data_IF_884151532933
#
_entry.id   IF_884151532933
#
_cell.length_a   1.000
_cell.length_b   1.000
_cell.length_c   1.000
_cell.angle_alpha   90.00
_cell.angle_beta   90.00
_cell.angle_gamma   90.00
#
_symmetry.space_group_name_H-M   'P 1'
#
loop_
_entity.id
_entity.type
_entity.pdbx_description
1 polymer ?
#
# COMPACT_ATOMS: atom_id res chain seq x y z
N UNK A 1 19.15 10.53 0.51
CA UNK A 1 19.70 9.71 0.72
C UNK A 1 18.62 8.84 -0.36
N UNK A 2 19.45 8.20 -1.35
CA UNK A 2 18.94 7.35 -2.83
C UNK A 2 18.40 6.12 -1.97
N UNK A 3 17.18 5.82 -1.98
CA UNK A 3 16.65 4.77 -1.25
C UNK A 3 16.64 3.90 -2.49
N UNK A 4 16.98 2.67 -2.68
CA UNK A 4 17.05 1.56 -3.75
C UNK A 4 17.97 1.69 -5.23
N UNK A 5 18.47 0.68 -5.66
CA UNK A 5 18.55 1.19 -7.13
C UNK A 5 17.71 0.80 -7.73
N UNK A 6 17.99 0.62 -9.50
CA UNK A 6 17.13 -0.18 -10.53
C UNK A 6 18.01 -0.85 -11.23
N UNK A 7 18.36 -2.26 -10.31
CA UNK A 7 18.77 -3.83 -10.27
C UNK A 7 17.85 -4.71 -11.31
N UNK A 8 17.73 -4.13 -12.32
CA UNK A 8 16.20 -4.82 -12.97
C UNK A 8 17.42 -5.18 -14.27
N UNK A 9 15.86 -5.92 -14.80
CA UNK A 9 16.55 -6.36 -16.34
C UNK A 9 15.94 -5.48 -17.43
N UNK A 10 16.38 -5.25 -18.53
CA UNK A 10 16.23 -4.44 -19.17
C UNK A 10 14.74 -4.07 -19.40
N UNK A 11 14.01 -5.26 -19.63
CA UNK A 11 12.28 -5.17 -19.79
C UNK A 11 11.74 -4.64 -18.83
N UNK A 12 12.07 -4.24 -17.73
CA UNK A 12 11.26 -3.85 -16.73
C UNK A 12 11.73 -1.99 -16.77
N UNK A 13 13.12 -2.03 -17.55
CA UNK A 13 13.74 -0.78 -16.82
C UNK A 13 12.74 0.70 -17.31
N UNK A 14 11.78 -0.03 -18.92
CA UNK A 14 11.64 1.66 -19.05
C UNK A 14 10.06 1.85 -18.43
N UNK A 15 9.11 0.62 -18.26
CA UNK A 15 8.19 0.70 -17.21
C UNK A 15 8.43 1.14 -16.03
N UNK A 16 9.63 0.99 -15.33
CA UNK A 16 9.87 1.95 -14.19
C UNK A 16 10.28 3.34 -14.64
N UNK A 17 10.90 3.57 -15.40
CA UNK A 17 11.46 4.98 -15.62
C UNK A 17 9.84 5.85 -15.92
N UNK A 18 8.90 5.38 -16.60
CA UNK A 18 7.45 5.66 -16.63
C UNK A 18 6.98 6.12 -15.75
N UNK A 19 6.83 5.03 -14.31
CA UNK A 19 6.41 5.12 -13.17
C UNK A 19 7.22 6.15 -12.33
N UNK A 20 8.08 6.32 -12.45
CA UNK A 20 9.18 7.45 -11.83
C UNK A 20 8.42 8.78 -11.90
N UNK A 21 8.87 8.84 -13.60
CA UNK A 21 8.07 10.06 -13.90
C UNK A 21 6.61 10.41 -13.42
N UNK A 22 6.07 9.18 -13.77
CA UNK A 22 4.35 9.70 -13.47
C UNK A 22 4.33 9.93 -12.20
N UNK A 23 4.87 9.68 -11.22
CA UNK A 23 5.23 9.50 -9.70
C UNK A 23 6.01 11.41 -9.32
N UNK A 24 6.49 11.75 -9.96
CA UNK A 24 7.01 12.80 -9.84
C UNK A 24 6.58 13.71 -10.51
N UNK A 25 5.71 13.72 -11.51
CA UNK A 25 4.71 14.81 -11.49
C UNK A 25 3.47 14.50 -10.82
N UNK A 26 3.06 13.40 -10.54
CA UNK A 26 1.48 13.42 -9.14
C UNK A 26 2.03 14.21 -8.26
N UNK A 27 3.07 13.78 -7.66
CA UNK A 27 3.82 14.93 -6.17
C UNK A 27 3.82 16.31 -6.37
N UNK A 28 4.02 16.64 -7.70
CA UNK A 28 4.02 18.15 -7.94
C UNK A 28 2.75 18.62 -8.08
N UNK A 29 1.54 18.15 -8.54
CA UNK A 29 0.21 18.39 -8.96
C UNK A 29 -0.48 18.50 -7.45
N UNK A 30 -0.84 20.44 -7.04
CA UNK A 30 -1.64 19.91 -6.18
C UNK A 30 -2.96 19.42 -5.92
N UNK A 31 -3.52 19.35 -7.41
CA UNK A 31 -4.99 18.33 -7.49
C UNK A 31 -5.06 17.32 -7.06
N UNK A 32 -3.72 16.51 -7.31
CA UNK A 32 -4.04 15.21 -7.39
C UNK A 32 -3.16 14.89 -5.73
N UNK A 33 -2.23 15.72 -4.90
CA UNK A 33 -2.89 15.35 -3.26
C UNK A 33 -3.82 15.90 -3.04
N UNK A 34 -4.33 16.96 -3.28
CA UNK A 34 -5.88 16.66 -2.70
C UNK A 34 -6.76 16.38 -2.81
N UNK A 35 -7.01 15.27 -3.87
CA UNK A 35 -7.96 14.02 -4.53
C UNK A 35 -6.89 12.95 -3.35
N UNK A 36 -5.91 13.20 -3.46
CA UNK A 36 -5.29 11.72 -1.88
C UNK A 36 -5.61 11.89 -0.41
N UNK A 37 -5.61 13.36 -0.34
CA UNK A 37 -5.98 14.08 1.00
C UNK A 37 -7.45 13.52 1.28
N UNK A 38 -8.32 14.19 0.38
CA UNK A 38 -9.60 13.66 0.52
C UNK A 38 -10.23 12.45 0.49
N UNK A 39 -9.36 11.72 -0.23
CA UNK A 39 -9.85 10.38 0.15
C UNK A 39 -8.97 9.62 1.54
N UNK A 40 -8.32 9.88 2.21
CA UNK A 40 -7.40 9.75 3.31
C UNK A 40 -8.30 10.07 4.52
N UNK A 41 -9.29 11.26 4.34
CA UNK A 41 -10.17 11.78 5.24
C UNK A 41 -10.82 11.12 5.26
N UNK A 42 -11.80 10.80 4.33
CA UNK A 42 -13.05 10.81 4.05
C UNK A 42 -13.50 9.43 3.59
N UNK A 43 -12.31 8.27 3.28
CA UNK A 43 -12.63 7.10 2.93
C UNK A 43 -11.68 6.05 3.61
N UNK A 44 -10.49 6.53 3.76
CA UNK A 44 -9.80 5.68 5.11
C UNK A 44 -9.75 6.23 6.41
N UNK A 45 -10.71 7.24 6.53
CA UNK A 45 -10.71 7.65 8.13
C UNK A 45 -9.53 7.93 9.01
N UNK A 46 -8.69 8.86 8.27
CA UNK A 46 -7.78 9.54 9.02
C UNK A 46 -7.88 10.83 9.07
N UNK A 47 -7.24 11.20 10.23
CA UNK A 47 -6.01 10.70 11.12
C UNK A 47 -6.28 9.40 11.97
N UNK A 48 -5.94 8.36 11.88
CA UNK A 48 -6.03 7.34 12.94
C UNK A 48 -5.65 7.76 14.24
N UNK A 49 -6.26 7.38 15.06
CA UNK A 49 -5.97 7.64 16.78
C UNK A 49 -4.51 7.25 17.31
N UNK A 50 -4.22 8.20 18.24
CA UNK A 50 -2.73 8.00 18.95
C UNK A 50 -2.94 7.75 20.40
N UNK A 51 -3.21 6.54 20.38
CA UNK A 51 -3.62 5.84 22.11
C UNK A 51 -2.81 5.56 22.94
N UNK A 52 -2.74 6.30 24.20
CA UNK A 52 -2.04 5.91 25.46
C UNK A 52 -2.22 4.63 25.84
N UNK A 53 -1.54 3.77 26.05
CA UNK A 53 -1.45 2.47 26.69
C UNK A 53 -1.23 2.41 28.31
N UNK A 54 -1.93 3.06 28.59
CA UNK A 54 -1.47 3.04 30.27
C UNK A 54 -1.46 2.23 31.15
N UNK A 55 -2.35 0.69 30.83
CA UNK A 55 -1.90 -0.35 31.85
C UNK A 55 -0.75 -0.86 31.56
N UNK A 56 -0.61 -0.68 30.28
CA UNK A 56 0.80 -1.64 29.10
C UNK A 56 2.01 -0.67 30.08
N UNK A 57 1.97 0.43 30.25
CA UNK A 57 3.17 1.58 30.66
C UNK A 57 3.15 1.36 31.80
N UNK A 58 2.10 1.23 32.65
CA UNK A 58 2.57 1.18 34.53
C UNK A 58 3.23 -0.44 34.56
N UNK A 59 2.69 -1.52 33.87
CA UNK A 59 2.92 -2.65 33.73
C UNK A 59 4.35 -3.04 33.60
N UNK A 60 5.04 -2.06 32.63
CA UNK A 60 6.22 -2.40 32.11
C UNK A 60 7.50 -1.28 33.38
N UNK A 61 6.90 -0.25 33.60
CA UNK A 61 6.98 1.03 34.45
C UNK A 61 8.44 1.29 33.77
N UNK A 62 8.55 1.64 32.65
CA UNK A 62 9.21 2.59 31.78
C UNK A 62 8.94 3.85 30.79
N UNK A 63 9.00 3.76 29.87
CA UNK A 63 8.91 4.78 28.90
C UNK A 63 7.20 4.92 28.67
N UNK A 64 6.74 6.24 28.40
CA UNK A 64 5.10 5.92 28.13
C UNK A 64 4.85 5.51 26.76
N UNK A 65 4.00 4.58 26.00
CA UNK A 65 3.50 3.56 25.29
C UNK A 65 2.52 4.39 24.80
N UNK A 66 2.67 4.54 23.54
CA UNK A 66 1.50 5.01 22.69
C UNK A 66 1.48 4.17 21.64
N UNK A 67 0.06 3.69 21.01
CA UNK A 67 -0.36 3.48 19.70
C UNK A 67 -0.80 4.36 19.24
N UNK A 68 -0.19 4.00 17.64
CA UNK A 68 -0.61 4.71 16.68
C UNK A 68 -2.01 3.69 15.80
N UNK A 69 -3.08 3.63 16.08
CA UNK A 69 -3.92 2.69 16.00
C UNK A 69 -4.48 2.46 14.01
N UNK A 70 -3.50 2.09 13.53
CA UNK A 70 -3.53 1.90 11.98
C UNK A 70 -4.65 0.86 11.77
N UNK A 71 -5.15 0.03 12.55
CA UNK A 71 -5.95 -0.89 12.62
C UNK A 71 -7.65 -0.86 12.71
N UNK A 72 -7.77 0.58 12.97
CA UNK A 72 -8.94 1.58 12.83
C UNK A 72 -9.21 1.86 11.37
N UNK A 73 -8.04 2.19 10.83
CA UNK A 73 -8.38 2.67 9.12
C UNK A 73 -9.08 1.48 8.29
N UNK A 74 -10.35 2.21 7.22
CA UNK A 74 -10.97 1.49 6.27
C UNK A 74 -9.97 0.26 6.40
N UNK A 75 -10.52 -1.39 5.73
CA UNK A 75 -9.46 -2.10 5.62
C UNK A 75 -8.76 -2.69 6.93
N UNK A 76 -8.87 -1.81 7.85
CA UNK A 76 -8.10 -2.85 9.24
C UNK A 76 -6.83 -2.77 9.10
N UNK A 77 -5.71 -2.24 8.43
CA UNK A 77 -4.42 -1.92 8.00
C UNK A 77 -4.04 -0.47 7.86
N UNK A 78 -2.82 -0.56 8.11
CA UNK A 78 -1.97 0.95 6.99
C UNK A 78 -1.79 0.35 5.55
N UNK A 79 -2.14 -0.60 5.04
CA UNK A 79 -2.13 -0.93 3.85
C UNK A 79 -3.11 -0.09 2.87
N UNK A 80 -3.91 0.28 3.40
CA UNK A 80 -4.52 1.00 2.53
C UNK A 80 -4.16 2.47 1.76
N UNK A 81 -3.13 2.94 3.07
CA UNK A 81 -2.87 4.68 2.82
C UNK A 81 -2.33 4.34 1.21
N UNK A 82 -1.20 3.51 1.51
CA UNK A 82 -0.16 3.17 0.54
C UNK A 82 -0.94 2.44 -0.97
N UNK A 83 -2.08 1.64 -0.76
CA UNK A 83 -3.25 1.68 -1.56
C UNK A 83 -3.79 2.41 -2.84
N UNK A 84 -3.89 3.27 -1.59
CA UNK A 84 -4.54 4.45 -1.94
C UNK A 84 -3.95 5.07 -3.30
N UNK A 85 -2.39 5.54 -2.57
CA UNK A 85 -1.69 6.48 -3.12
C UNK A 85 -1.35 5.95 -4.88
N UNK A 86 -1.26 4.45 -4.70
CA UNK A 86 -0.61 4.19 -5.84
C UNK A 86 -1.64 3.74 -6.83
N UNK A 87 -3.02 3.35 -6.48
CA UNK A 87 -4.08 2.81 -7.26
C UNK A 87 -4.22 4.41 -7.94
N UNK A 88 -4.72 5.56 -7.03
CA UNK A 88 -4.43 7.00 -8.03
C UNK A 88 -3.37 7.35 -8.68
N UNK A 89 -2.59 6.84 -8.38
CA UNK A 89 -1.31 7.40 -9.90
C UNK A 89 -1.81 5.81 -11.08
N UNK A 90 -1.74 4.94 -10.39
CA UNK A 90 -2.28 4.58 -11.81
C UNK A 90 -3.76 4.56 -12.73
N UNK A 91 -4.18 5.35 -12.44
CA UNK A 91 -5.12 6.27 -12.55
C UNK A 91 -5.03 6.86 -13.73
N UNK A 92 -4.26 7.95 -12.89
CA UNK A 92 -3.31 9.14 -13.61
C UNK A 92 -3.09 8.73 -15.04
N UNK A 93 -2.17 7.92 -14.88
CA UNK A 93 -1.30 7.15 -15.84
C UNK A 93 -2.30 6.23 -17.21
N UNK A 94 -3.28 6.57 -16.51
CA UNK A 94 -4.14 5.72 -17.31
C UNK A 94 -4.13 4.12 -17.46
N UNK A 95 -3.50 3.88 -16.73
CA UNK A 95 -3.17 2.18 -16.36
C UNK A 95 -4.60 1.42 -16.60
N UNK A 96 -5.50 0.30 -17.24
CA UNK A 96 -6.34 -0.40 -17.35
C UNK A 96 -6.44 -1.29 -16.27
N UNK A 97 -5.73 -2.12 -15.63
CA UNK A 97 -6.05 -2.62 -14.33
C UNK A 97 -4.51 -2.80 -13.51
N UNK A 98 -4.87 -3.56 -12.44
CA UNK A 98 -3.91 -3.33 -11.00
C UNK A 98 -3.76 -4.79 -11.24
N UNK A 99 -2.44 -5.25 -10.57
CA UNK A 99 -2.02 -6.43 -9.93
C UNK A 99 -1.23 -6.05 -8.87
N UNK A 100 -1.28 -6.76 -8.07
CA UNK A 100 -0.72 -6.71 -6.44
C UNK A 100 0.22 -8.31 -6.12
N UNK A 101 1.06 -8.53 -5.70
CA UNK A 101 1.49 -9.42 -4.52
C UNK A 101 0.60 -9.41 -3.01
N UNK A 102 0.69 -10.53 -2.62
CA UNK A 102 0.13 -10.70 -0.90
C UNK A 102 0.88 -12.07 -0.20
N UNK A 103 0.94 -11.79 1.20
CA UNK A 103 1.51 -13.02 1.70
C UNK A 103 0.38 -13.38 2.50
N UNK A 104 0.07 -12.33 3.47
CA UNK A 104 -0.88 -12.40 4.78
C UNK A 104 -2.23 -12.25 4.11
N UNK A 105 -1.98 -11.25 2.92
CA UNK A 105 -3.64 -11.32 2.51
C UNK A 105 -3.80 -9.79 2.53
N UNK A 106 -3.60 -9.26 3.08
CA UNK A 106 -4.28 -7.46 4.14
C UNK A 106 -3.22 -6.61 3.15
N UNK A 107 -2.91 -6.94 2.39
CA UNK A 107 -2.14 -5.68 1.23
C UNK A 107 -3.56 -6.14 0.07
N UNK A 108 -3.37 -7.26 -0.45
CA UNK A 108 -4.41 -7.50 -1.32
C UNK A 108 -5.60 -7.14 -1.34
N UNK A 109 -6.47 -7.14 -0.03
CA UNK A 109 -7.52 -6.95 0.71
C UNK A 109 -7.51 -5.50 0.89
N UNK A 110 -6.99 -4.81 1.25
CA UNK A 110 -6.84 -3.19 1.16
C UNK A 110 -6.44 -2.61 -0.55
N UNK A 111 -5.92 -3.15 -1.46
CA UNK A 111 -5.79 -2.86 -2.81
C UNK A 111 -7.08 -3.13 -3.41
N UNK A 112 -7.72 -4.33 -3.01
CA UNK A 112 -9.31 -4.71 -3.69
C UNK A 112 -10.26 -3.56 -3.28
N UNK A 113 -10.36 -3.01 -1.89
CA UNK A 113 -11.19 -2.26 -1.83
C UNK A 113 -11.28 -0.82 -2.45
N UNK A 114 -9.86 -0.50 -2.80
CA UNK A 114 -9.39 0.93 -3.12
C UNK A 114 -9.66 0.59 -4.80
N UNK A 115 -9.69 -0.30 -5.54
CA UNK A 115 -9.63 -0.52 -6.34
C UNK A 115 -10.75 -0.98 -7.15
N UNK A 116 -11.68 -1.38 -6.22
CA UNK A 116 -13.43 -1.01 -6.38
C UNK A 116 -13.73 -0.22 -6.37
N UNK A 117 -13.06 0.78 -5.77
CA UNK A 117 -13.72 2.13 -5.18
C UNK A 117 -13.59 3.11 -6.40
N UNK A 118 -12.23 2.83 -6.99
CA UNK A 118 -12.27 3.76 -8.70
C UNK A 118 -12.24 2.45 -9.71
N UNK A 119 -13.14 1.34 -10.31
CA UNK A 119 -13.92 0.78 -10.96
C UNK A 119 -12.62 0.00 -11.86
N UNK A 120 -11.37 -0.36 -10.68
CA UNK A 120 -9.96 -0.38 -11.69
C UNK A 120 -10.21 -2.03 -11.47
N UNK A 121 -10.08 -3.06 -12.55
CA UNK A 121 -9.91 -4.54 -12.35
C UNK A 121 -8.54 -4.53 -11.50
N UNK A 122 -8.59 -5.96 -10.21
CA UNK A 122 -7.64 -6.51 -9.92
C UNK A 122 -7.23 -7.60 -9.94
N UNK A 123 -6.73 -8.17 -10.02
CA UNK A 123 -5.49 -9.46 -9.59
C UNK A 123 -4.61 -9.15 -8.66
N UNK A 124 -4.85 -9.96 -7.44
CA UNK A 124 -4.13 -10.35 -6.58
C UNK A 124 -3.24 -11.50 -6.62
N UNK A 125 -2.24 -12.07 -6.69
CA UNK A 125 -1.18 -12.99 -6.38
C UNK A 125 -0.78 -13.17 -5.24
N UNK A 126 -1.35 -15.18 -5.27
CA UNK A 126 -0.74 -15.41 -3.44
C UNK A 126 0.61 -16.86 -3.63
N UNK A 127 1.31 -17.43 -3.09
CA UNK A 127 1.23 -18.13 -3.05
C UNK A 127 0.13 -19.32 -2.14
N UNK A 128 0.17 -20.43 -2.69
CA UNK A 128 -0.92 -21.72 -2.32
C UNK A 128 -0.35 -22.24 -0.66
N UNK A 129 0.74 -22.01 -0.78
CA UNK A 129 1.02 -22.27 0.56
C UNK A 129 0.68 -20.67 1.79
N UNK A 130 0.25 -19.98 1.13
CA UNK A 130 -0.09 -18.54 2.15
C UNK A 130 -1.20 -18.65 2.33
N UNK A 131 -2.04 -19.31 1.11
CA UNK A 131 -3.43 -19.02 0.71
C UNK A 131 -4.10 -19.80 1.73
N UNK A 132 -3.23 -21.27 1.97
CA UNK A 132 -3.82 -22.27 3.00
C UNK A 132 -3.91 -21.71 4.70
N UNK A 133 -3.20 -20.58 4.80
CA UNK A 133 -2.64 -19.58 6.13
C UNK A 133 -4.30 -18.95 6.58
N UNK A 134 -4.37 -17.82 5.32
CA UNK A 134 -5.29 -16.93 5.45
C UNK A 134 -6.67 -16.81 4.67
N UNK A 135 -7.50 -16.77 5.08
CA UNK A 135 -8.64 -16.90 4.34
C UNK A 135 -9.61 -16.05 4.25
N UNK A 136 -9.62 -14.76 5.69
CA UNK A 136 -10.67 -13.84 5.49
C UNK A 136 -9.83 -12.62 5.21
N UNK A 137 -9.20 -12.62 4.34
CA UNK A 137 -8.37 -10.94 4.13
C UNK A 137 -8.63 -11.53 2.36
N UNK A 138 -8.58 -13.00 1.74
CA UNK A 138 -8.93 -13.87 0.78
C UNK A 138 -10.74 -12.72 0.81
N UNK A 139 -10.82 -13.90 1.17
CA UNK A 139 -12.49 -13.34 1.06
C UNK A 139 -13.20 -11.97 0.82
N UNK A 140 -12.34 -11.29 1.85
CA UNK A 140 -12.73 -9.61 1.53
C UNK A 140 -12.37 -9.27 0.27
N UNK A 141 -10.94 -9.44 -0.12
CA UNK A 141 -10.51 -9.09 -1.93
C UNK A 141 -11.43 -9.61 -2.47
N UNK A 142 -12.55 -10.72 -2.81
CA UNK A 142 -13.07 -11.37 -3.65
C UNK A 142 -14.41 -10.51 -3.38
N UNK A 143 -14.93 -9.98 -2.38
CA UNK A 143 -16.60 -9.61 -2.37
C UNK A 143 -16.09 -8.03 -2.83
N UNK A 144 -14.90 -8.13 -2.88
CA UNK A 144 -14.76 -6.39 -3.64
C UNK A 144 -14.09 -6.62 -4.86
N UNK A 145 -14.84 -7.78 -5.48
CA UNK A 145 -14.65 -8.02 -7.23
C UNK A 145 -13.63 -8.59 -7.76
N UNK A 146 -12.39 -8.69 -6.56
CA UNK A 146 -10.53 -9.04 -7.02
C UNK A 146 -11.03 -10.21 -7.53
N UNK A 147 -9.61 -10.75 -8.73
CA UNK A 147 -9.82 -11.79 -8.58
C UNK A 147 -8.66 -12.36 -7.91
N UNK A 148 -8.28 -13.81 -7.80
CA UNK A 148 -7.35 -14.32 -6.87
C UNK A 148 -6.31 -15.36 -8.19
N UNK A 149 -4.70 -14.95 -8.25
CA UNK A 149 -4.07 -16.09 -8.49
C UNK A 149 -3.38 -16.84 -7.70
N UNK A 150 -3.49 -17.99 -7.92
CA UNK A 150 -2.45 -18.69 -7.58
C UNK A 150 -1.49 -19.36 -7.72
N UNK A 151 -0.47 -19.16 -6.99
CA UNK A 151 1.11 -19.50 -7.85
C UNK A 151 1.56 -20.70 -6.60
N UNK A 152 2.39 -21.70 -7.24
CA UNK A 152 3.12 -22.88 -6.05
C UNK A 152 4.06 -21.95 -5.64
N UNK A 153 4.19 -22.36 -4.18
CA UNK A 153 5.26 -22.00 -2.72
C UNK A 153 4.64 -20.57 -1.60
N UNK A 154 5.17 -19.24 -1.88
CA UNK A 154 5.43 -18.12 -1.17
C UNK A 154 5.14 -16.94 -1.82
N UNK A 155 5.13 -15.71 -0.48
CA UNK A 155 5.21 -14.58 -1.52
C UNK A 155 6.02 -14.26 -2.22
N UNK A 156 7.22 -14.85 -2.11
CA UNK A 156 8.36 -14.30 -3.05
C UNK A 156 7.83 -14.90 -4.55
N UNK A 157 7.16 -16.23 -4.58
CA UNK A 157 6.24 -16.66 -6.04
C UNK A 157 5.84 -15.79 -7.03
N UNK A 158 5.15 -14.85 -5.49
CA UNK A 158 3.88 -14.33 -5.72
C UNK A 158 4.28 -12.75 -6.46
N UNK A 159 5.47 -12.51 -5.69
CA UNK A 159 6.48 -11.26 -6.41
C UNK A 159 6.86 -11.50 -7.80
N UNK A 160 7.42 -12.47 -7.94
CA UNK A 160 7.87 -12.96 -9.41
C UNK A 160 6.94 -13.22 -10.06
N UNK A 161 5.65 -13.62 -10.48
CA UNK A 161 4.61 -13.55 -10.65
C UNK A 161 3.89 -12.65 -11.15
N UNK A 162 3.69 -11.62 -9.61
CA UNK A 162 2.91 -10.24 -9.87
C UNK A 162 4.20 -9.42 -11.12
N UNK A 163 5.25 -9.10 -10.82
CA UNK A 163 6.11 -8.13 -11.92
C UNK A 163 6.06 -9.19 -12.96
N UNK A 164 6.32 -10.32 -13.53
CA UNK A 164 6.29 -11.01 -14.79
C UNK A 164 4.88 -10.35 -15.39
N UNK A 165 3.86 -10.75 -15.28
CA UNK A 165 2.75 -10.02 -15.80
C UNK A 165 2.66 -8.23 -15.89
N UNK A 166 3.30 -7.66 -15.08
CA UNK A 166 3.78 -6.37 -14.91
C UNK A 166 4.60 -5.86 -16.16
N UNK A 167 5.59 -6.60 -15.80
CA UNK A 167 6.45 -6.20 -17.25
C UNK A 167 6.21 -6.26 -18.49
N UNK A 168 5.07 -7.38 -18.90
CA UNK A 168 4.35 -8.27 -20.09
C UNK A 168 3.41 -7.05 -20.38
N UNK A 169 2.78 -6.48 -19.89
CA UNK A 169 1.43 -5.26 -20.61
C UNK A 169 1.52 -4.30 -19.84
N UNK A 170 1.63 -3.59 -20.86
CA UNK A 170 1.49 -2.18 -20.68
C UNK A 170 0.39 -1.34 -19.63
N UNK A 171 -0.70 -2.18 -19.79
CA UNK A 171 -2.05 -1.61 -19.36
C UNK A 171 -2.47 -1.59 -18.10
N UNK A 172 -1.24 -2.60 -17.82
CA UNK A 172 -0.95 -2.87 -16.00
C UNK A 172 -0.47 -2.03 -15.13
N UNK A 173 -1.02 -1.83 -13.61
CA UNK A 173 0.37 -1.09 -12.84
C UNK A 173 0.19 -2.41 -11.78
N UNK A 174 1.37 -2.48 -11.48
CA UNK A 174 1.64 -3.12 -10.07
C UNK A 174 1.51 -2.30 -8.75
N UNK A 175 0.51 -2.87 -8.23
CA UNK A 175 0.61 -2.16 -6.78
C UNK A 175 1.44 -2.66 -5.66
N UNK A 176 2.77 -2.09 -5.21
CA UNK A 176 3.80 -2.86 -4.44
C UNK A 176 3.26 -2.73 -2.43
N UNK A 177 3.09 -3.51 -2.08
CA UNK A 177 2.72 -3.67 -0.66
C UNK A 177 3.89 -3.21 0.25
N UNK A 178 4.80 -3.04 -0.09
CA UNK A 178 6.02 -2.77 0.73
C UNK A 178 7.67 -1.80 0.04
N UNK A 179 8.14 -1.34 1.14
CA UNK A 179 9.06 -0.58 0.93
C UNK A 179 10.13 -1.30 0.05
N UNK A 180 10.13 -2.92 0.19
CA UNK A 180 11.61 -3.55 -0.35
C UNK A 180 11.19 -4.17 -1.85
N UNK A 181 11.46 -3.01 -2.78
CA UNK A 181 11.34 -3.49 -4.18
C UNK A 181 12.69 -2.44 -5.04
N UNK A 182 12.27 -2.41 -5.93
CA UNK A 182 13.20 -1.47 -7.04
C UNK A 182 12.81 -0.28 -6.81
N UNK A 183 13.50 0.58 -7.09
CA UNK A 183 13.33 1.93 -7.67
C UNK A 183 12.20 1.83 -8.55
N UNK A 184 11.12 2.54 -8.69
CA UNK A 184 10.91 3.97 -7.70
C UNK A 184 10.05 3.68 -6.37
N UNK A 185 9.53 2.31 -6.23
CA UNK A 185 8.49 1.41 -5.28
C UNK A 185 9.10 2.19 -3.73
N UNK A 186 10.55 1.88 -3.55
CA UNK A 186 10.51 2.53 -2.23
C UNK A 186 10.32 3.87 -1.98
N UNK A 187 10.28 4.74 -2.58
CA UNK A 187 10.08 6.02 -2.10
C UNK A 187 8.39 6.43 -2.79
N UNK A 188 7.87 6.19 -3.72
CA UNK A 188 6.22 6.23 -3.96
C UNK A 188 5.67 5.47 -2.24
N UNK A 189 6.06 4.80 -1.65
CA UNK A 189 5.72 3.98 -0.54
C UNK A 189 6.31 4.61 0.89
N UNK A 190 7.58 5.21 0.59
CA UNK A 190 7.71 5.95 1.58
C UNK A 190 7.50 7.87 1.42
N UNK A 191 6.72 8.07 0.26
CA UNK A 191 5.91 8.94 0.57
C UNK A 191 4.67 8.90 1.03
N UNK A 192 3.59 8.08 0.75
CA UNK A 192 2.40 7.73 1.00
C UNK A 192 1.78 7.12 1.92
N UNK A 193 3.09 6.72 2.88
CA UNK A 193 3.37 5.59 4.55
C UNK A 193 3.39 7.02 5.42
N UNK A 194 4.20 8.52 4.67
CA UNK A 194 4.68 9.24 5.49
C UNK A 194 3.83 10.63 6.54
N UNK A 195 2.48 9.89 6.07
CA UNK A 195 0.87 10.75 6.80
C UNK A 195 1.43 9.90 8.35
N UNK A 196 1.89 8.54 8.36
CA UNK A 196 1.54 8.32 9.70
C UNK A 196 2.60 9.32 10.26
N UNK A 197 3.55 9.13 9.91
CA UNK A 197 4.43 10.08 10.90
C UNK A 197 4.55 11.33 10.99
N UNK A 198 3.88 12.04 10.49
CA UNK A 198 2.99 13.50 10.16
C UNK A 198 2.15 13.27 11.18
N UNK A 199 0.85 12.71 11.46
CA UNK A 199 0.04 12.59 12.42
C UNK A 199 0.59 12.35 13.75
N UNK A 200 1.46 11.29 14.01
CA UNK A 200 2.16 10.99 15.18
C UNK A 200 2.72 12.15 15.97
N UNK A 201 3.08 12.80 15.21
CA UNK A 201 4.34 14.19 15.54
C UNK A 201 2.88 14.87 15.93
N UNK A 202 2.24 15.48 15.20
CA UNK A 202 0.77 16.29 15.51
C UNK A 202 0.24 15.78 16.94
N UNK A 203 -0.03 14.54 16.92
CA UNK A 203 -1.15 14.23 17.59
C UNK A 203 -0.46 13.90 18.84
N UNK A 204 1.18 13.56 18.97
CA UNK A 204 2.44 13.65 20.30
C UNK A 204 2.03 15.46 20.86
N UNK A 205 2.33 16.24 20.19
CA UNK A 205 2.37 17.53 20.50
C UNK A 205 0.86 18.35 21.36
N UNK A 206 -0.03 17.60 20.51
CA UNK A 206 -1.59 17.90 21.09
C UNK A 206 -1.56 16.94 22.55
N UNK A 207 -1.32 15.80 22.68
CA UNK A 207 -1.45 15.44 23.72
C UNK A 207 -0.48 15.43 24.99
N UNK A 208 0.76 15.57 24.46
CA UNK A 208 1.81 15.74 25.68
C UNK A 208 2.81 16.92 25.51
N UNK A 209 2.42 18.06 25.07
CA UNK A 209 3.30 19.07 24.67
C UNK A 209 4.56 18.64 23.90
N UNK A 210 4.89 17.61 23.12
CA UNK A 210 6.35 17.72 23.25
C UNK A 210 6.35 16.60 21.77
#
# INVERSE_FOLDING_TARGET
>A
AAMGGMAVGETLMSVLHELNQGFEDAIKDQSFLDEFDYHCKHYIGRPSPLYYAENLTKKLGGAKILFKREHLNHTLSHKVTNSLFQVLLAKRMGKKALICESGAGQHFSATAAVAAKFGMPLTGVMGDIDIARVNQNIIKAKHYGAKLKSVPGTLKEAITEAIKTFSSNPDYAYICGSAVSSAPYPRIVQFAQSVIGREIREQSMAQEGR
#
